data_IF_575797205161
#
_entry.id   IF_575797205161
#
_cell.length_a   1.000
_cell.length_b   1.000
_cell.length_c   1.000
_cell.angle_alpha   90.00
_cell.angle_beta   90.00
_cell.angle_gamma   90.00
#
_symmetry.space_group_name_H-M   'P 1'
#
loop_
_entity.id
_entity.type
_entity.pdbx_description
1 polymer ?
#
# COMPACT_ATOMS: atom_id res chain seq x y z
N UNK A 1 28.25 53.28 2.09
CA UNK A 1 27.70 51.96 1.24
C UNK A 1 28.09 50.83 2.39
N UNK A 2 29.00 50.68 3.30
CA UNK A 2 29.47 50.22 4.41
C UNK A 2 28.97 49.86 5.78
N UNK A 3 28.17 51.63 6.35
CA UNK A 3 27.69 50.98 6.89
C UNK A 3 26.42 50.35 7.08
N UNK A 4 25.94 49.99 5.79
CA UNK A 4 24.26 48.75 5.69
C UNK A 4 25.09 47.49 5.98
N UNK A 5 26.26 46.94 5.33
CA UNK A 5 26.81 45.84 5.58
C UNK A 5 27.05 45.36 6.74
N UNK A 6 27.49 46.51 7.97
CA UNK A 6 27.95 45.99 8.99
C UNK A 6 26.63 46.13 9.64
N UNK A 7 25.62 46.78 9.50
CA UNK A 7 23.88 46.79 10.26
C UNK A 7 23.52 44.82 9.86
N UNK A 8 23.82 45.03 8.79
CA UNK A 8 22.91 43.69 8.18
C UNK A 8 23.70 42.57 8.63
N UNK A 9 24.54 42.70 8.99
CA UNK A 9 26.05 41.26 9.82
C UNK A 9 25.13 41.17 11.14
N UNK A 10 25.11 42.41 12.04
CA UNK A 10 24.68 42.35 13.38
C UNK A 10 23.00 41.94 13.14
N UNK A 11 22.52 42.20 12.06
CA UNK A 11 20.86 42.21 12.29
C UNK A 11 20.74 40.58 12.04
N UNK A 12 21.27 39.99 11.13
CA UNK A 12 21.67 38.55 10.81
C UNK A 12 22.14 37.64 11.60
N UNK A 13 22.76 38.13 12.72
CA UNK A 13 23.55 37.21 13.76
C UNK A 13 23.97 35.25 13.19
N UNK A 14 24.13 35.09 13.56
CA UNK A 14 24.80 32.75 13.04
C UNK A 14 23.47 32.68 12.65
N UNK A 15 23.30 32.18 11.15
CA UNK A 15 22.27 31.78 10.65
C UNK A 15 22.46 30.46 10.33
N UNK A 16 23.28 30.18 10.58
CA UNK A 16 23.97 28.77 10.34
C UNK A 16 23.00 27.43 11.38
N UNK A 17 23.31 26.13 11.26
CA UNK A 17 22.65 25.15 12.03
C UNK A 17 23.65 24.80 12.66
N UNK A 18 23.78 23.72 13.55
CA UNK A 18 25.06 23.11 14.38
C UNK A 18 25.35 21.81 13.26
N UNK A 19 24.86 21.34 12.43
CA UNK A 19 24.96 20.08 11.71
C UNK A 19 26.29 19.52 11.09
N UNK A 20 26.70 18.59 11.88
CA UNK A 20 26.11 17.23 12.27
C UNK A 20 25.91 17.16 13.85
N UNK A 21 26.19 17.99 14.53
CA UNK A 21 25.97 17.84 15.43
C UNK A 21 24.65 17.89 16.60
N UNK A 22 23.81 18.47 15.83
CA UNK A 22 22.56 18.27 16.22
C UNK A 22 21.63 18.29 15.06
N UNK A 23 20.42 17.75 15.07
CA UNK A 23 19.54 17.49 13.75
C UNK A 23 18.69 18.40 13.54
N UNK A 24 18.61 18.25 11.73
CA UNK A 24 17.98 19.49 11.30
C UNK A 24 16.50 19.44 12.04
N UNK A 25 15.60 20.04 12.24
CA UNK A 25 14.39 20.06 12.44
C UNK A 25 13.76 20.49 11.33
N UNK A 26 12.98 19.14 10.63
CA UNK A 26 12.01 19.38 9.43
C UNK A 26 10.70 19.72 10.10
N UNK A 27 9.83 20.44 8.90
CA UNK A 27 8.75 20.84 9.35
C UNK A 27 7.44 19.74 9.52
N UNK A 28 6.29 19.77 10.05
CA UNK A 28 5.77 19.02 10.17
C UNK A 28 4.80 18.19 8.64
N UNK A 29 4.96 17.42 8.61
CA UNK A 29 4.23 16.29 6.92
C UNK A 29 5.52 16.39 6.11
N UNK A 30 6.82 16.67 6.66
CA UNK A 30 7.98 16.54 5.92
C UNK A 30 7.86 14.59 4.89
N UNK A 31 7.86 14.92 3.72
CA UNK A 31 8.26 13.80 3.01
C UNK A 31 9.56 13.12 3.00
N UNK A 32 9.92 12.23 4.31
CA UNK A 32 11.23 12.13 3.94
C UNK A 32 11.31 10.47 3.23
N UNK A 33 12.01 9.62 3.65
CA UNK A 33 11.74 7.66 3.82
C UNK A 33 10.57 7.19 4.10
N UNK A 34 10.39 6.64 2.87
CA UNK A 34 8.62 5.51 3.14
C UNK A 34 9.09 4.01 4.18
N UNK A 35 8.60 4.12 5.19
CA UNK A 35 8.98 3.45 6.31
C UNK A 35 7.27 2.55 5.99
N UNK A 36 8.36 1.26 5.90
CA UNK A 36 6.84 -0.29 5.91
C UNK A 36 6.76 -0.97 6.64
N UNK A 37 5.43 -1.33 7.02
CA UNK A 37 5.38 -2.14 8.25
C UNK A 37 4.31 -3.38 7.07
N UNK A 38 5.53 -4.55 7.25
CA UNK A 38 4.86 -6.04 7.03
C UNK A 38 3.64 -6.10 7.76
N UNK A 39 3.54 -6.02 9.12
CA UNK A 39 2.15 -6.70 9.57
C UNK A 39 1.54 -6.29 9.56
N UNK A 40 0.66 -4.88 9.10
CA UNK A 40 -0.06 -4.21 8.24
C UNK A 40 -0.67 -4.39 6.71
N UNK A 41 0.64 -4.77 6.12
CA UNK A 41 0.63 -4.85 4.67
C UNK A 41 -0.28 -6.07 4.28
N UNK A 42 -1.39 -5.66 3.66
CA UNK A 42 -2.51 -7.07 3.42
C UNK A 42 -1.76 -7.16 1.44
N UNK A 43 -0.87 -6.77 1.35
CA UNK A 43 -0.28 -7.07 -0.32
C UNK A 43 -1.35 -6.56 -1.73
N UNK A 44 -1.92 -5.60 -1.39
CA UNK A 44 -2.94 -5.21 -2.40
C UNK A 44 -2.40 -4.47 -3.10
N UNK A 45 -1.49 -4.42 -3.65
CA UNK A 45 -0.70 -3.53 -4.83
C UNK A 45 -1.28 -2.39 -4.97
N UNK A 46 -1.95 -1.69 -4.37
CA UNK A 46 -2.29 -0.18 -4.61
C UNK A 46 -1.32 0.85 -4.47
N UNK A 47 -0.46 1.01 -4.02
CA UNK A 47 0.87 1.61 -3.70
C UNK A 47 1.62 1.44 -5.03
N UNK A 48 1.59 -0.24 -4.93
CA UNK A 48 2.59 -0.22 -6.38
C UNK A 48 1.92 0.61 -7.88
N UNK A 49 0.24 0.43 -7.93
CA UNK A 49 -0.03 1.19 -8.96
C UNK A 49 0.17 2.37 -9.19
N UNK A 50 0.15 3.27 -8.27
CA UNK A 50 -0.21 4.84 -7.61
C UNK A 50 1.12 5.50 -7.47
N UNK A 51 2.45 4.63 -7.74
CA UNK A 51 3.77 4.92 -7.67
C UNK A 51 4.14 5.59 -9.44
N UNK A 52 4.52 6.75 -9.30
CA UNK A 52 4.54 7.27 -11.41
C UNK A 52 6.32 7.22 -11.21
N UNK A 53 6.97 7.02 -10.16
CA UNK A 53 8.81 6.66 -10.64
C UNK A 53 8.70 5.12 -11.01
N UNK A 54 7.66 4.29 -10.46
CA UNK A 54 8.12 2.51 -10.40
C UNK A 54 9.15 2.00 -9.57
N UNK A 55 9.32 2.95 -8.44
CA UNK A 55 10.15 2.68 -7.59
C UNK A 55 9.66 1.35 -6.74
N UNK A 56 8.48 1.21 -6.40
CA UNK A 56 7.64 -0.01 -6.05
C UNK A 56 6.86 -0.84 -7.14
N UNK A 57 7.50 -2.28 -7.13
CA UNK A 57 7.28 -3.49 -7.83
C UNK A 57 6.18 -4.57 -7.17
N UNK A 58 5.80 -5.22 -7.64
CA UNK A 58 4.74 -6.84 -6.85
C UNK A 58 4.97 -7.33 -7.59
N UNK A 59 5.92 -8.88 -7.83
CA UNK A 59 5.75 -9.95 -8.14
C UNK A 59 5.47 -11.24 -7.72
N UNK A 60 4.59 -11.75 -8.91
CA UNK A 60 3.32 -12.65 -7.94
C UNK A 60 3.96 -14.01 -8.67
N UNK A 61 4.40 -14.93 -7.98
CA UNK A 61 5.47 -16.31 -7.91
C UNK A 61 4.25 -17.24 -8.09
N UNK A 62 3.18 -18.06 -9.18
CA UNK A 62 2.33 -18.95 -8.75
C UNK A 62 2.65 -20.32 -8.32
N UNK A 63 3.95 -20.78 -8.65
CA UNK A 63 4.81 -22.18 -8.60
C UNK A 63 4.80 -22.40 -7.24
N UNK A 64 5.81 -21.29 -6.26
CA UNK A 64 5.91 -20.73 -5.27
C UNK A 64 4.90 -20.76 -3.84
N UNK A 65 3.53 -19.80 -4.68
CA UNK A 65 2.62 -19.36 -4.46
C UNK A 65 2.69 -18.21 -3.38
N UNK A 66 3.61 -17.30 -3.52
CA UNK A 66 4.55 -16.15 -2.99
C UNK A 66 4.37 -14.85 -3.87
N UNK A 67 3.53 -14.06 -2.96
CA UNK A 67 3.97 -12.37 -3.67
C UNK A 67 5.32 -11.53 -2.99
N UNK A 68 6.15 -11.12 -3.53
CA UNK A 68 7.26 -10.43 -3.09
C UNK A 68 6.93 -8.75 -3.59
N UNK A 69 6.57 -7.93 -2.49
CA UNK A 69 6.58 -6.27 -2.51
C UNK A 69 8.04 -5.96 -2.47
N UNK A 70 8.22 -5.01 -3.45
CA UNK A 70 9.78 -4.25 -2.99
C UNK A 70 9.61 -2.93 -3.27
N UNK A 71 10.10 -2.07 -2.56
CA UNK A 71 10.71 -0.36 -2.82
C UNK A 71 12.33 -0.73 -3.27
N UNK A 72 12.49 0.23 -3.83
CA UNK A 72 14.16 0.70 -4.00
C UNK A 72 14.01 2.02 -4.05
N UNK A 73 14.72 2.73 -2.71
CA UNK A 73 14.79 3.45 -2.66
C UNK A 73 15.70 5.18 -3.95
N UNK A 74 16.44 4.10 -4.70
CA UNK A 74 17.76 4.87 -4.99
C UNK A 74 16.57 5.50 -6.70
N UNK A 75 14.84 4.83 -6.87
CA UNK A 75 13.98 5.23 -7.74
C UNK A 75 12.93 6.28 -7.15
N UNK A 76 13.08 6.40 -5.51
CA UNK A 76 11.97 7.42 -5.34
C UNK A 76 11.92 8.41 -5.32
N UNK A 77 10.82 9.09 -5.25
CA UNK A 77 10.70 10.64 -6.14
C UNK A 77 10.01 11.20 -4.47
N UNK A 78 9.78 10.25 -3.52
CA UNK A 78 9.45 11.36 -2.41
C UNK A 78 7.78 11.77 -2.65
N UNK A 79 6.96 11.16 -3.33
CA UNK A 79 6.09 11.70 -3.64
C UNK A 79 4.96 12.03 -2.46
N UNK A 80 4.35 10.73 -1.79
CA UNK A 80 3.70 10.61 -0.59
C UNK A 80 2.58 10.00 -1.40
N UNK A 81 2.31 9.50 -2.69
CA UNK A 81 1.08 8.38 -3.39
C UNK A 81 0.85 7.39 -2.79
N UNK A 82 2.12 6.99 -2.33
CA UNK A 82 2.07 5.75 -1.86
C UNK A 82 1.59 5.55 -0.26
N UNK A 83 1.40 6.84 0.54
CA UNK A 83 0.74 6.35 1.65
C UNK A 83 -0.90 6.69 1.52
N UNK A 84 -1.15 7.83 0.52
CA UNK A 84 -2.76 8.14 0.61
C UNK A 84 -3.10 6.67 -0.19
N UNK A 85 -2.68 6.17 -0.86
CA UNK A 85 -3.48 5.34 -1.17
C UNK A 85 -3.47 3.70 0.10
N UNK A 86 -2.63 3.76 0.88
CA UNK A 86 -2.64 2.72 1.59
C UNK A 86 -3.78 2.55 1.71
N UNK A 87 -4.94 1.53 1.87
CA UNK A 87 -5.65 1.26 2.36
C UNK A 87 -5.79 1.52 4.15
N UNK A 88 -4.70 0.66 4.51
CA UNK A 88 -4.33 -0.19 6.31
C UNK A 88 -2.87 0.69 6.83
N UNK A 89 -2.54 1.68 6.02
CA UNK A 89 -1.27 2.65 6.21
C UNK A 89 -0.30 2.08 6.46
N UNK A 90 0.17 0.68 6.24
CA UNK A 90 1.40 -0.01 5.97
C UNK A 90 2.61 0.38 5.34
N UNK A 91 2.30 1.32 4.80
CA UNK A 91 3.58 2.46 4.48
C UNK A 91 3.32 3.86 4.39
N UNK A 92 3.92 4.67 5.54
CA UNK A 92 4.15 6.36 5.72
C UNK A 92 5.21 6.91 5.09
N UNK A 93 5.33 7.95 5.17
CA UNK A 93 6.30 9.21 4.65
C UNK A 93 7.17 9.19 6.28
N UNK A 94 8.22 9.37 6.80
CA UNK A 94 8.32 9.75 7.78
C UNK A 94 9.12 10.89 7.45
N UNK A 95 10.04 11.28 8.79
CA UNK A 95 11.25 12.59 9.02
C UNK A 95 12.75 12.28 8.70
N UNK A 96 12.95 10.83 8.21
CA UNK A 96 14.25 10.27 7.91
C UNK A 96 14.74 10.63 6.05
N UNK A 97 15.96 11.37 6.01
CA UNK A 97 16.32 11.97 5.23
C UNK A 97 17.68 11.72 5.03
N UNK A 98 18.23 10.99 6.09
CA UNK A 98 19.84 11.33 6.04
C UNK A 98 20.08 9.86 5.30
N UNK A 99 19.53 9.75 4.41
CA UNK A 99 19.45 8.12 3.69
C UNK A 99 20.67 7.64 2.65
N UNK A 100 21.97 8.03 2.88
CA UNK A 100 23.47 7.96 2.36
C UNK A 100 24.08 5.98 2.72
N UNK A 101 23.77 5.57 1.56
CA UNK A 101 24.29 4.23 1.63
C UNK A 101 25.77 4.10 0.76
N UNK A 102 26.53 3.31 1.27
CA UNK A 102 27.93 3.12 -0.11
C UNK A 102 27.71 1.84 -0.29
N UNK A 103 26.78 1.06 -0.99
CA UNK A 103 26.12 -0.44 -1.34
C UNK A 103 24.89 0.04 -1.97
N UNK A 104 24.70 -0.15 -3.22
CA UNK A 104 23.35 0.10 -3.78
C UNK A 104 22.34 -0.69 -3.21
N UNK A 105 22.48 -2.03 -3.02
CA UNK A 105 21.92 -2.75 -2.59
C UNK A 105 21.11 -2.60 -1.01
N UNK A 106 21.87 -2.08 -0.48
CA UNK A 106 21.03 -1.32 0.84
C UNK A 106 19.58 -0.24 0.68
N UNK A 107 19.34 0.28 -0.75
CA UNK A 107 18.55 1.01 -0.65
C UNK A 107 17.26 0.08 -1.36
N UNK A 108 17.47 -1.40 -1.23
CA UNK A 108 16.67 -1.64 -1.45
C UNK A 108 15.28 -2.75 0.16
N UNK A 109 13.92 -2.31 -0.04
CA UNK A 109 13.22 -3.05 0.91
C UNK A 109 12.30 -3.51 0.44
N UNK A 110 12.38 -5.61 0.72
CA UNK A 110 11.77 -6.58 0.53
C UNK A 110 10.82 -6.74 1.85
N UNK A 111 9.14 -7.80 0.90
CA UNK A 111 8.67 -8.54 1.99
C UNK A 111 7.58 -9.20 1.11
N UNK A 112 7.58 -10.54 1.75
CA UNK A 112 7.27 -11.63 1.11
C UNK A 112 5.97 -12.37 1.55
N UNK A 113 4.66 -12.49 0.80
CA UNK A 113 3.48 -12.70 1.26
C UNK A 113 3.38 -14.48 0.89
N UNK A 114 2.57 -15.15 1.46
CA UNK A 114 1.67 -16.15 1.31
C UNK A 114 0.86 -16.06 0.52
N UNK A 115 0.43 -16.44 -0.46
CA UNK A 115 -1.14 -16.49 -1.60
C UNK A 115 -1.80 -17.64 -0.96
N UNK A 116 -3.29 -17.62 -0.87
CA UNK A 116 -4.12 -18.65 -0.67
C UNK A 116 -4.12 -18.85 -2.17
N UNK A 117 -4.57 -20.52 -2.03
CA UNK A 117 -4.98 -21.45 -2.90
C UNK A 117 -6.50 -21.59 -3.18
N UNK A 118 -7.48 -20.80 -4.62
CA UNK A 118 -8.16 -21.20 -4.84
C UNK A 118 -9.22 -22.66 -4.28
N UNK A 119 -10.28 -22.82 -3.65
CA UNK A 119 -10.75 -23.74 -2.88
C UNK A 119 -11.15 -24.83 -4.35
N UNK A 120 -11.70 -24.48 -5.04
CA UNK A 120 -11.77 -24.76 -6.30
C UNK A 120 -10.98 -25.24 -7.62
N UNK A 121 -9.94 -24.36 -8.04
CA UNK A 121 -9.26 -24.64 -9.26
C UNK A 121 -7.72 -25.00 -8.19
N UNK A 122 -7.87 -24.71 -6.98
CA UNK A 122 -6.33 -25.41 -6.28
C UNK A 122 -5.47 -23.84 -6.68
N UNK A 123 -5.10 -23.12 -7.60
CA UNK A 123 -4.55 -22.19 -8.02
C UNK A 123 -4.48 -20.73 -7.24
N UNK A 124 -3.17 -20.49 -6.92
CA UNK A 124 -2.67 -19.52 -5.65
C UNK A 124 -3.16 -17.76 -6.67
N UNK A 125 -4.13 -17.27 -5.61
CA UNK A 125 -4.62 -16.14 -6.39
C UNK A 125 -4.30 -14.69 -5.50
N UNK A 126 -4.68 -14.97 -4.46
CA UNK A 126 -4.86 -13.62 -3.41
C UNK A 126 -4.32 -13.57 -1.90
N UNK A 127 -3.22 -13.13 -1.57
CA UNK A 127 -2.40 -13.00 -0.52
C UNK A 127 -3.70 -13.10 0.75
N UNK A 128 -3.46 -14.04 1.82
CA UNK A 128 -4.01 -14.70 3.15
C UNK A 128 -4.61 -13.48 4.08
N UNK A 129 -3.49 -12.34 3.93
CA UNK A 129 -3.85 -11.17 4.79
C UNK A 129 -5.35 -10.79 4.06
N UNK A 130 -5.58 -10.53 2.62
CA UNK A 130 -6.31 -9.49 1.93
C UNK A 130 -7.64 -10.29 2.40
N UNK A 131 -7.77 -11.22 2.40
CA UNK A 131 -8.88 -12.18 2.83
C UNK A 131 -9.48 -12.28 4.09
N UNK A 132 -8.51 -12.16 4.91
CA UNK A 132 -8.69 -11.79 6.43
C UNK A 132 -8.97 -10.36 7.02
N UNK A 133 -8.31 -9.49 6.09
CA UNK A 133 -8.57 -8.10 6.53
C UNK A 133 -10.17 -8.21 5.59
N UNK A 134 -10.96 -8.79 4.16
CA UNK A 134 -11.84 -8.96 3.92
C UNK A 134 -12.71 -8.94 5.23
N UNK A 135 -12.92 -10.43 5.65
CA UNK A 135 -13.46 -10.90 6.89
C UNK A 135 -13.22 -10.16 8.25
N UNK A 136 -12.52 -9.54 8.66
CA UNK A 136 -12.13 -8.52 9.33
C UNK A 136 -13.18 -7.56 9.09
N UNK A 137 -13.19 -6.65 8.21
CA UNK A 137 -14.10 -5.56 7.39
C UNK A 137 -15.72 -5.97 7.69
N UNK A 138 -16.17 -7.09 7.35
CA UNK A 138 -17.41 -7.82 7.78
C UNK A 138 -17.86 -7.66 9.15
N UNK A 139 -16.91 -8.11 9.85
CA UNK A 139 -17.01 -7.99 11.29
C UNK A 139 -17.14 -6.68 12.13
N UNK A 140 -16.64 -5.55 11.63
CA UNK A 140 -16.57 -4.34 11.69
C UNK A 140 -17.90 -3.65 11.59
N UNK A 141 -18.82 -4.29 10.27
CA UNK A 141 -19.76 -3.91 9.86
C UNK A 141 -21.18 -4.51 10.46
N UNK A 142 -20.50 -5.24 11.63
CA UNK A 142 -21.53 -5.72 12.23
C UNK A 142 -22.79 -7.28 12.34
N UNK A 143 -21.77 -7.84 11.39
CA UNK A 143 -21.98 -9.16 10.91
C UNK A 143 -21.93 -10.16 11.79
N UNK A 144 -22.46 -10.83 12.55
CA UNK A 144 -22.05 -11.79 13.27
C UNK A 144 -21.05 -12.68 12.71
N UNK A 145 -20.44 -13.58 13.44
CA UNK A 145 -19.62 -14.76 13.22
C UNK A 145 -19.65 -15.80 12.48
N UNK A 146 -20.85 -16.27 12.88
CA UNK A 146 -21.65 -17.65 11.87
C UNK A 146 -21.63 -17.26 10.18
N UNK A 147 -22.75 -15.65 10.34
CA UNK A 147 -22.87 -15.31 9.11
C UNK A 147 -21.54 -15.51 8.45
N UNK A 148 -20.30 -14.75 8.74
CA UNK A 148 -18.71 -14.62 8.36
C UNK A 148 -18.39 -15.85 7.87
N UNK A 149 -18.19 -17.01 9.14
CA UNK A 149 -17.95 -18.33 8.13
C UNK A 149 -18.66 -18.97 7.12
N UNK A 150 -19.80 -19.06 7.13
CA UNK A 150 -20.60 -19.49 5.93
C UNK A 150 -20.22 -18.53 4.32
N UNK A 151 -19.78 -17.06 4.46
CA UNK A 151 -18.94 -16.43 3.48
C UNK A 151 -17.73 -16.47 3.16
N UNK A 152 -17.13 -17.24 4.33
CA UNK A 152 -15.49 -17.32 3.80
C UNK A 152 -15.15 -18.47 2.76
N UNK A 153 -15.78 -19.14 2.48
CA UNK A 153 -15.97 -20.09 1.22
C UNK A 153 -15.87 -19.24 -0.47
N UNK A 154 -16.43 -17.92 -0.11
CA UNK A 154 -16.57 -17.24 -1.43
C UNK A 154 -15.20 -16.66 -1.40
N UNK A 155 -14.62 -16.09 0.01
CA UNK A 155 -13.68 -15.03 -0.30
C UNK A 155 -12.26 -16.08 -0.94
N UNK A 156 -12.37 -16.90 -0.26
CA UNK A 156 -10.95 -18.04 -1.22
C UNK A 156 -11.64 -19.22 -2.01
N UNK A 157 -12.22 -18.22 -2.63
CA UNK A 157 -12.49 -18.74 -4.10
C UNK A 157 -12.06 -17.58 -5.53
N UNK A 158 -11.48 -18.44 -6.21
CA UNK A 158 -10.47 -17.08 -7.08
C UNK A 158 -11.76 -16.65 -7.84
N UNK A 159 -11.54 -14.94 -8.12
CA UNK A 159 -12.30 -14.61 -9.49
C UNK A 159 -12.55 -15.46 -10.68
N UNK A 160 -12.06 -16.02 -11.34
CA UNK A 160 -12.01 -17.21 -12.54
C UNK A 160 -12.90 -18.01 -11.97
N UNK A 161 -13.25 -18.93 -10.87
CA UNK A 161 -13.93 -19.98 -10.34
C UNK A 161 -15.52 -19.31 -10.28
N UNK A 162 -14.91 -18.41 -9.28
CA UNK A 162 -16.75 -17.18 -8.92
C UNK A 162 -17.27 -17.27 -9.83
N UNK A 163 -16.67 -16.69 -11.62
CA UNK A 163 -17.38 -16.04 -12.69
C UNK A 163 -18.29 -17.18 -12.94
N UNK A 164 -17.51 -18.53 -13.32
CA UNK A 164 -17.78 -19.45 -13.73
C UNK A 164 -19.19 -20.59 -12.97
N UNK A 165 -18.80 -19.98 -11.47
CA UNK A 165 -19.97 -20.68 -10.99
C UNK A 165 -21.33 -19.90 -11.20
N UNK A 166 -20.95 -18.17 -11.09
CA UNK A 166 -22.61 -17.34 -11.01
C UNK A 166 -23.21 -17.99 -12.51
N UNK A 167 -22.16 -18.22 -13.47
CA UNK A 167 -22.71 -18.57 -14.86
C UNK A 167 -23.44 -19.75 -15.19
N UNK A 168 -23.15 -20.89 -14.30
CA UNK A 168 -24.02 -21.87 -14.05
C UNK A 168 -24.92 -21.96 -13.36
N UNK A 169 -24.89 -21.22 -12.56
CA UNK A 169 -26.02 -20.89 -11.76
C UNK A 169 -27.32 -20.81 -12.16
N UNK A 170 -28.12 -21.70 -12.92
CA UNK A 170 -29.44 -21.38 -13.47
C UNK A 170 -30.65 -21.49 -12.64
N UNK A 171 -30.57 -20.56 -11.87
CA UNK A 171 -31.77 -19.55 -11.62
C UNK A 171 -31.89 -18.35 -12.31
N UNK A 172 -33.37 -18.27 -12.87
CA UNK A 172 -33.88 -17.53 -13.11
C UNK A 172 -34.72 -15.95 -12.90
N UNK A 173 -33.13 -15.09 -12.77
CA UNK A 173 -33.65 -13.35 -13.19
C UNK A 173 -33.44 -13.26 -14.19
N UNK A 174 -34.51 -12.84 -14.39
CA UNK A 174 -35.00 -12.08 -15.89
C UNK A 174 -34.69 -10.54 -15.54
N UNK A 175 -33.87 -10.35 -16.34
CA UNK A 175 -32.94 -8.69 -16.10
C UNK A 175 -33.77 -7.64 -17.12
N UNK A 176 -35.24 -8.13 -16.58
CA UNK A 176 -36.45 -7.28 -17.59
C UNK A 176 -36.76 -6.22 -16.77
N UNK A 177 -37.02 -5.11 -15.95
CA UNK A 177 -37.57 -3.95 -15.44
C UNK A 177 -36.56 -3.48 -14.50
N UNK A 178 -36.54 -1.89 -15.00
CA UNK A 178 -37.23 -0.75 -15.12
C UNK A 178 -36.42 -0.08 -16.06
N UNK A 179 -37.10 0.15 -16.85
CA UNK A 179 -37.19 1.21 -18.44
C UNK A 179 -38.89 1.80 -18.06
N UNK A 180 -39.50 2.54 -17.05
CA UNK A 180 -40.95 2.31 -16.85
C UNK A 180 -41.18 3.63 -17.71
N UNK A 181 -42.10 3.64 -18.16
CA UNK A 181 -42.78 4.61 -19.65
C UNK A 181 -42.87 6.27 -18.85
N UNK A 182 -41.74 6.90 -19.20
CA UNK A 182 -42.49 8.44 -19.30
C UNK A 182 -43.47 8.90 -20.28
N UNK A 183 -45.03 8.87 -19.77
CA UNK A 183 -45.79 9.94 -20.57
C UNK A 183 -45.20 11.10 -20.71
#
# INVERSE_FOLDING_TARGET
MMLKLFKTIWQAGDVTVKYPFAPLEVCPGFRGKPEYDAQQCIACGACTIACPANALTMETDIETGARTWQLFLGRCIFCGRCEEVCPTRAIQLSADFELAVTHKPDLYTRATFTLLKCRVCRQPFAAEKSVEYAMALLAHSGIDAESIEEMRPQFETCPACKREQSLNHHGRTNLSYHIGEAK
#
